data_IF_515758460983
#
_entry.id   IF_515758460983
#
_cell.length_a   1.000
_cell.length_b   1.000
_cell.length_c   1.000
_cell.angle_alpha   90.00
_cell.angle_beta   90.00
_cell.angle_gamma   90.00
#
_symmetry.space_group_name_H-M   'P 1'
#
loop_
_entity.id
_entity.type
_entity.pdbx_description
1 polymer ?
#
# COMPACT_ATOMS: atom_id res chain seq x y z
N UNK A 1 32.72 -23.49 -7.84
CA UNK A 1 31.90 -22.11 -7.13
C UNK A 1 32.30 -21.66 -5.93
N UNK A 2 32.08 -20.08 -5.34
CA UNK A 2 32.80 -19.81 -4.51
C UNK A 2 31.57 -19.87 -3.40
N UNK A 3 31.04 -20.61 -2.43
CA UNK A 3 29.89 -20.60 -1.24
C UNK A 3 30.04 -19.31 -0.80
N UNK A 4 31.15 -18.80 -0.32
CA UNK A 4 30.99 -17.49 0.26
C UNK A 4 30.78 -16.51 -0.25
N UNK A 5 30.97 -16.27 -1.60
CA UNK A 5 29.85 -15.55 -2.50
C UNK A 5 28.97 -15.45 -2.82
N UNK A 6 28.16 -16.41 -2.83
CA UNK A 6 27.01 -16.74 -3.18
C UNK A 6 26.43 -16.36 -1.69
N UNK A 7 26.85 -16.44 -0.90
CA UNK A 7 26.32 -16.23 0.34
C UNK A 7 26.60 -14.81 0.41
N UNK A 8 27.29 -14.48 0.73
CA UNK A 8 27.23 -12.78 0.79
C UNK A 8 26.01 -11.86 -0.46
N UNK A 9 25.86 -12.71 -1.71
CA UNK A 9 25.33 -12.38 -2.41
C UNK A 9 23.51 -12.29 -2.14
N UNK A 10 23.44 -13.78 -1.56
CA UNK A 10 21.90 -14.10 -0.66
C UNK A 10 21.83 -12.82 0.53
N UNK A 11 22.40 -12.81 1.16
CA UNK A 11 22.41 -11.45 2.27
C UNK A 11 22.29 -10.12 1.93
N UNK A 12 22.84 -9.59 0.94
CA UNK A 12 22.97 -8.67 -0.11
C UNK A 12 21.54 -8.20 -0.22
N UNK A 13 20.61 -9.34 -1.40
CA UNK A 13 19.14 -9.39 -1.86
C UNK A 13 18.51 -9.34 -0.48
N UNK A 14 18.47 -9.88 0.88
CA UNK A 14 17.65 -10.28 1.94
C UNK A 14 17.25 -8.75 2.52
N UNK A 15 18.87 -7.60 2.53
CA UNK A 15 19.01 -6.80 3.29
C UNK A 15 18.53 -5.63 2.04
N UNK A 16 18.35 -5.81 0.84
CA UNK A 16 17.77 -5.11 -0.51
C UNK A 16 15.82 -4.62 -0.35
N UNK A 17 15.89 -6.14 0.16
CA UNK A 17 14.31 -6.26 0.06
C UNK A 17 13.84 -5.71 1.50
N UNK A 18 14.57 -6.08 2.51
CA UNK A 18 13.70 -5.67 3.74
C UNK A 18 13.55 -3.99 3.30
N UNK A 19 14.82 -3.35 3.46
CA UNK A 19 15.13 -2.02 2.58
C UNK A 19 13.77 -1.34 2.03
N UNK A 20 13.45 -2.22 1.01
CA UNK A 20 12.35 -1.83 -0.29
C UNK A 20 11.21 -2.12 0.90
N UNK A 21 11.02 -3.35 1.49
CA UNK A 21 9.69 -3.11 2.63
C UNK A 21 9.56 -2.41 3.62
N UNK A 22 10.44 -1.84 3.83
CA UNK A 22 10.52 -0.59 5.11
C UNK A 22 10.31 0.59 4.21
N UNK A 23 10.44 1.19 2.90
CA UNK A 23 9.89 2.18 2.51
C UNK A 23 8.87 2.30 1.71
N UNK A 24 8.35 0.66 1.21
CA UNK A 24 7.10 0.96 1.21
C UNK A 24 6.23 0.84 1.86
N UNK A 25 6.28 0.22 3.46
CA UNK A 25 5.53 0.40 4.63
C UNK A 25 5.13 2.12 4.25
N UNK A 26 6.18 2.95 4.53
CA UNK A 26 6.06 4.27 5.31
C UNK A 26 5.62 4.97 4.04
N UNK A 27 5.76 4.50 2.89
CA UNK A 27 5.19 5.32 1.76
C UNK A 27 3.54 5.57 1.55
N UNK A 28 3.24 6.66 1.46
CA UNK A 28 1.70 7.27 1.32
C UNK A 28 0.63 6.46 0.53
N UNK A 29 0.05 6.03 0.79
CA UNK A 29 -1.16 5.75 -1.20
C UNK A 29 -2.73 6.45 -0.24
N UNK A 30 -2.97 7.47 -1.29
CA UNK A 30 -4.23 7.91 -1.36
C UNK A 30 -5.62 6.83 -2.09
N UNK A 31 -6.56 6.92 -1.30
CA UNK A 31 -7.77 6.57 -2.00
C UNK A 31 -8.88 7.92 -2.12
N UNK A 32 -9.54 7.42 -2.94
CA UNK A 32 -10.52 8.53 -3.71
C UNK A 32 -11.79 8.22 -3.63
N UNK A 33 -12.94 8.80 -3.70
CA UNK A 33 -14.14 8.53 -3.75
C UNK A 33 -14.27 9.89 -4.21
N UNK A 34 -16.00 9.95 -4.90
CA UNK A 34 -16.64 11.43 -4.71
C UNK A 34 -17.02 12.20 -3.61
N UNK A 35 -16.86 11.74 -2.52
CA UNK A 35 -17.05 12.50 -1.44
C UNK A 35 -15.94 12.14 -0.38
N UNK A 36 -15.34 11.26 -0.46
CA UNK A 36 -14.30 10.63 0.59
C UNK A 36 -12.77 10.69 0.10
N UNK A 37 -11.62 11.44 0.83
CA UNK A 37 -10.37 11.14 0.21
C UNK A 37 -9.63 10.15 1.55
N UNK A 38 -9.21 9.38 1.40
CA UNK A 38 -7.63 8.29 2.55
C UNK A 38 -6.83 8.67 2.07
N UNK A 39 -5.89 8.50 3.08
CA UNK A 39 -4.65 8.19 2.99
C UNK A 39 -3.87 6.91 3.97
N UNK A 40 -3.59 6.21 3.52
CA UNK A 40 -3.04 5.16 4.38
C UNK A 40 -1.27 5.05 4.23
N UNK A 41 -0.57 4.50 5.10
CA UNK A 41 0.59 3.98 4.75
C UNK A 41 0.91 2.73 4.36
N UNK A 42 1.78 2.14 3.48
CA UNK A 42 1.93 1.16 2.54
C UNK A 42 1.91 -0.28 3.74
N UNK A 43 2.00 -0.11 5.04
CA UNK A 43 1.70 -1.48 6.09
C UNK A 43 -0.03 -1.38 6.21
N UNK A 44 -0.66 -0.46 5.61
CA UNK A 44 -1.83 -0.71 6.02
C UNK A 44 -2.34 -0.14 7.02
N UNK A 45 -1.87 0.80 7.66
CA UNK A 45 -2.90 1.53 8.34
C UNK A 45 -3.05 3.12 7.94
N UNK A 46 -4.24 3.73 8.31
CA UNK A 46 -4.67 4.69 8.01
C UNK A 46 -3.93 6.07 8.55
N UNK A 47 -3.79 7.25 7.36
CA UNK A 47 -3.16 8.18 7.91
C UNK A 47 -4.00 9.42 8.32
N UNK A 48 -5.22 8.91 7.28
CA UNK A 48 -6.08 10.45 7.15
C UNK A 48 -7.42 10.10 6.75
N UNK A 49 -8.29 10.89 7.03
CA UNK A 49 -9.63 10.94 6.31
C UNK A 49 -9.97 12.36 6.58
N UNK A 50 -10.46 12.52 4.68
CA UNK A 50 -11.04 13.78 4.18
C UNK A 50 -12.57 13.77 3.58
N UNK A 51 -13.54 13.85 4.68
CA UNK A 51 -14.69 13.86 3.96
C UNK A 51 -15.16 15.24 3.28
N UNK A 52 -15.03 15.59 2.09
CA UNK A 52 -15.46 16.59 1.19
C UNK A 52 -17.34 16.66 1.13
N UNK A 53 -17.68 16.76 1.94
CA UNK A 53 -19.25 17.26 2.46
C UNK A 53 -19.15 18.49 2.64
N UNK A 54 -19.58 19.53 2.15
CA UNK A 54 -19.82 20.78 2.38
C UNK A 54 -21.64 20.82 2.97
N UNK A 55 -21.64 21.76 4.75
CA UNK A 55 -23.36 21.27 5.10
C UNK A 55 -23.44 20.57 6.18
N UNK A 56 -24.85 19.96 6.39
CA UNK A 56 -25.19 19.24 7.52
C UNK A 56 -25.66 17.68 6.59
N UNK A 57 -25.25 17.02 6.88
CA UNK A 57 -25.61 15.70 6.81
C UNK A 57 -26.92 14.98 7.13
N UNK A 58 -27.65 14.70 6.32
CA UNK A 58 -29.03 14.05 7.03
C UNK A 58 -29.12 12.59 6.55
N UNK A 59 -30.12 11.38 6.95
CA UNK A 59 -29.84 10.25 6.57
C UNK A 59 -29.18 9.76 5.54
N UNK A 60 -30.14 10.67 4.29
CA UNK A 60 -29.82 10.20 3.07
C UNK A 60 -28.40 9.86 2.71
N UNK A 61 -27.69 11.16 3.15
CA UNK A 61 -26.10 11.34 2.97
C UNK A 61 -25.47 10.30 3.56
N UNK A 62 -26.08 9.67 4.77
CA UNK A 62 -25.33 9.05 5.71
C UNK A 62 -24.87 7.36 4.73
N UNK A 63 -26.13 7.18 4.15
CA UNK A 63 -25.75 5.73 3.18
C UNK A 63 -24.36 6.36 2.23
N UNK A 64 -24.93 7.27 1.60
CA UNK A 64 -24.18 7.66 0.65
C UNK A 64 -22.70 7.92 0.97
N UNK A 65 -22.34 8.19 2.21
CA UNK A 65 -21.05 8.50 2.96
C UNK A 65 -20.31 7.30 3.32
N UNK A 66 -21.06 6.31 3.45
CA UNK A 66 -20.47 4.84 4.10
C UNK A 66 -19.99 4.27 2.58
N UNK A 67 -20.73 4.40 1.26
CA UNK A 67 -20.51 3.52 -0.19
C UNK A 67 -18.88 4.21 -0.37
N UNK A 68 -19.05 6.05 -0.02
CA UNK A 68 -18.12 6.25 -0.62
C UNK A 68 -16.85 5.92 -0.36
N UNK A 69 -16.62 6.22 1.10
CA UNK A 69 -15.74 5.56 2.15
C UNK A 69 -15.11 3.82 1.37
N UNK A 70 -16.00 3.22 1.66
CA UNK A 70 -15.48 1.84 0.93
C UNK A 70 -14.81 2.02 -0.28
N UNK A 71 -15.73 3.08 -0.95
CA UNK A 71 -14.62 3.11 -2.74
C UNK A 71 -13.62 3.76 -1.95
N UNK A 72 -12.79 3.92 -1.41
CA UNK A 72 -12.07 4.98 -1.22
C UNK A 72 -11.31 4.15 -0.29
N UNK A 73 -11.28 3.44 0.32
CA UNK A 73 -10.68 2.32 1.40
C UNK A 73 -9.95 1.35 0.48
N UNK A 74 -10.83 0.88 -0.67
CA UNK A 74 -10.45 -0.30 -1.78
C UNK A 74 -9.50 0.62 -2.66
N UNK A 75 -9.82 1.61 -3.29
CA UNK A 75 -8.53 2.42 -4.10
C UNK A 75 -7.73 2.48 -3.32
N UNK A 76 -7.24 3.06 -1.92
CA UNK A 76 -6.34 2.88 -1.56
C UNK A 76 -5.38 1.82 -1.28
N UNK A 77 -6.26 0.57 -0.72
CA UNK A 77 -5.97 -0.75 -0.70
C UNK A 77 -5.39 -1.61 -2.16
N UNK A 78 -6.08 -1.12 -3.48
CA UNK A 78 -5.74 -1.72 -4.38
C UNK A 78 -4.32 -0.86 -5.01
N UNK A 79 -3.86 0.10 -4.96
CA UNK A 79 -2.76 0.79 -5.09
C UNK A 79 -1.65 0.31 -4.07
N UNK A 80 -1.93 0.13 -2.67
CA UNK A 80 -1.20 -0.79 -1.81
C UNK A 80 -0.41 -2.02 -2.50
N UNK A 81 -1.45 -2.84 -2.51
CA UNK A 81 -0.94 -4.44 -3.59
C UNK A 81 -0.68 -4.52 -4.94
N UNK A 82 -1.10 -3.33 -5.27
CA UNK A 82 -0.47 -3.57 -7.04
C UNK A 82 0.94 -3.44 -6.46
N UNK A 83 1.63 -2.68 -5.56
CA UNK A 83 2.87 -1.95 -5.66
C UNK A 83 3.64 -2.61 -5.05
N UNK A 84 3.05 -3.47 -3.75
CA UNK A 84 3.26 -4.96 -3.15
C UNK A 84 3.92 -5.85 -3.87
N UNK A 85 2.90 -5.94 -4.82
CA UNK A 85 3.32 -6.71 -5.97
C UNK A 85 4.28 -6.96 -6.70
N UNK A 86 4.55 -5.81 -7.39
CA UNK A 86 5.29 -5.88 -8.30
C UNK A 86 6.89 -5.43 -7.54
N UNK A 87 6.90 -5.19 -6.34
CA UNK A 87 8.33 -5.06 -5.22
C UNK A 87 8.60 -6.10 -5.44
N UNK A 88 7.44 -7.50 -4.78
CA UNK A 88 7.71 -9.11 -4.94
C UNK A 88 8.39 -9.63 -6.46
N UNK A 89 7.22 -9.20 -7.03
CA UNK A 89 7.84 -9.61 -8.37
C UNK A 89 9.23 -9.52 -8.64
N UNK A 90 9.56 -8.16 -8.76
CA UNK A 90 10.78 -8.21 -9.12
C UNK A 90 11.73 -8.61 -8.47
N UNK A 91 11.90 -9.27 -7.15
CA UNK A 91 12.64 -10.36 -6.60
C UNK A 91 12.61 -11.25 -6.73
N UNK A 92 11.50 -12.20 -6.96
CA UNK A 92 10.60 -13.72 -6.76
C UNK A 92 11.46 -13.97 -8.38
N UNK A 93 12.03 -12.77 -9.58
CA UNK A 93 11.97 -13.09 -11.17
C UNK A 93 13.94 -13.61 -10.82
N UNK A 94 14.61 -13.24 -9.83
CA UNK A 94 15.94 -13.24 -9.68
C UNK A 94 16.76 -14.58 -9.16
N UNK A 95 15.55 -15.74 -9.21
CA UNK A 95 16.20 -16.77 -8.94
C UNK A 95 15.80 -17.83 -8.12
N UNK A 96 14.30 -17.57 -7.86
CA UNK A 96 13.79 -18.53 -6.64
C UNK A 96 14.39 -18.63 -5.37
N UNK A 97 15.02 -17.14 -4.50
CA UNK A 97 15.12 -17.38 -3.37
C UNK A 97 13.95 -16.99 -2.22
N UNK A 98 12.58 -17.27 -3.01
CA UNK A 98 11.55 -16.63 -2.09
C UNK A 98 10.49 -17.33 -2.13
#
# INVERSE_FOLDING_TARGET
>A
MNMQAIMQQAQKMQRDLQKKKDELNKKEFSGTSELVDVVFTGDKKIKSVNIKIEGTLDEDDKEVLQDMMVIAINDAMGKIDKETEAMLGAYSSLGGLF
#
